data_IF_865723480672
#
_entry.id   IF_865723480672
#
_cell.length_a   1.000
_cell.length_b   1.000
_cell.length_c   1.000
_cell.angle_alpha   90.00
_cell.angle_beta   90.00
_cell.angle_gamma   90.00
#
_symmetry.space_group_name_H-M   'P 1'
#
loop_
_entity.id
_entity.type
_entity.pdbx_description
1 polymer ?
#
# COMPACT_ATOMS: atom_id res chain seq x y z
N UNK A 1 13.89 -10.35 -0.27
CA UNK A 1 13.95 -9.50 -1.37
C UNK A 1 12.85 -8.42 -1.49
N UNK A 2 11.63 -8.84 -1.17
CA UNK A 2 10.27 -8.06 -1.54
C UNK A 2 10.45 -6.89 -0.45
N UNK A 3 10.32 -7.58 0.75
CA UNK A 3 10.60 -6.65 2.48
C UNK A 3 11.74 -5.76 2.04
N UNK A 4 12.95 -5.91 1.59
CA UNK A 4 14.27 -4.68 1.10
C UNK A 4 13.66 -3.47 0.41
N UNK A 5 12.66 -3.91 -0.69
CA UNK A 5 12.67 -3.23 -1.16
C UNK A 5 11.06 -2.18 -0.92
N UNK A 6 10.30 -2.93 0.01
CA UNK A 6 9.40 -1.80 0.30
C UNK A 6 10.27 -1.19 1.67
N UNK A 7 10.81 -1.58 2.55
CA UNK A 7 11.68 -0.48 3.18
C UNK A 7 12.48 0.75 2.73
N UNK A 8 12.91 0.25 1.33
CA UNK A 8 13.77 1.60 0.66
C UNK A 8 13.11 2.37 0.06
N UNK A 9 11.96 1.77 -0.09
CA UNK A 9 10.49 2.92 -0.95
C UNK A 9 9.91 3.36 0.15
N UNK A 10 9.68 3.03 1.39
CA UNK A 10 8.91 3.89 2.27
C UNK A 10 9.89 4.77 3.13
N UNK A 11 11.17 4.46 2.89
CA UNK A 11 11.93 5.42 3.61
C UNK A 11 12.60 6.80 3.12
N UNK A 12 12.16 6.07 1.48
CA UNK A 12 12.44 7.47 0.54
C UNK A 12 11.27 8.31 0.03
N UNK A 13 9.87 7.57 0.55
CA UNK A 13 9.00 8.42 0.42
C UNK A 13 8.87 9.49 1.63
N UNK A 14 9.43 8.62 2.93
CA UNK A 14 9.09 9.89 4.20
C UNK A 14 10.50 10.91 3.58
N UNK A 15 11.80 11.00 3.37
CA UNK A 15 12.59 11.44 3.43
C UNK A 15 12.03 12.30 2.28
N UNK A 16 11.82 12.65 0.95
CA UNK A 16 11.25 13.15 -0.15
C UNK A 16 9.95 14.18 0.83
N UNK A 17 9.09 13.57 1.27
CA UNK A 17 8.13 14.19 2.09
C UNK A 17 8.49 15.60 3.40
N UNK A 18 9.33 15.09 4.03
CA UNK A 18 10.42 16.19 4.70
C UNK A 18 10.66 16.89 4.15
N UNK A 19 11.76 16.95 2.98
CA UNK A 19 12.38 18.25 2.32
C UNK A 19 11.14 18.53 1.63
N UNK A 20 9.94 18.28 0.92
CA UNK A 20 8.77 18.92 0.42
C UNK A 20 8.24 20.06 1.49
N UNK A 21 7.56 19.20 2.60
CA UNK A 21 7.62 20.09 3.39
C UNK A 21 8.58 21.38 4.37
N UNK A 22 9.71 20.82 4.14
CA UNK A 22 10.70 22.17 4.87
C UNK A 22 10.89 23.08 3.41
N UNK A 23 10.81 22.45 2.19
CA UNK A 23 11.15 23.74 1.05
C UNK A 23 9.46 24.13 1.14
N UNK A 24 8.40 23.64 1.20
CA UNK A 24 7.06 25.11 1.51
C UNK A 24 7.42 25.53 2.37
N UNK A 25 7.53 25.42 3.85
CA UNK A 25 7.60 26.41 4.79
C UNK A 25 8.47 27.33 4.70
N UNK A 26 9.37 27.26 4.10
CA UNK A 26 10.77 28.11 3.59
C UNK A 26 10.34 29.23 2.50
N UNK A 27 9.59 28.43 1.96
CA UNK A 27 8.74 29.07 0.41
C UNK A 27 7.50 30.25 0.98
N UNK A 28 7.09 29.99 1.97
CA UNK A 28 6.03 30.96 2.27
C UNK A 28 6.52 31.63 3.61
N UNK A 29 7.42 31.30 4.26
CA UNK A 29 8.68 32.08 5.65
C UNK A 29 10.00 33.21 5.17
N UNK A 30 10.63 32.34 3.99
CA UNK A 30 12.10 32.60 3.81
C UNK A 30 12.74 32.27 2.40
N UNK A 31 12.08 32.84 1.48
CA UNK A 31 13.17 32.69 -0.11
C UNK A 31 14.41 32.63 -0.32
N UNK A 32 15.35 33.60 0.54
CA UNK A 32 16.32 33.02 -0.04
C UNK A 32 16.78 31.52 0.65
N UNK A 33 16.43 31.46 1.69
CA UNK A 33 16.80 30.21 3.05
C UNK A 33 16.39 28.94 2.06
N UNK A 34 14.81 29.29 1.12
CA UNK A 34 14.78 27.81 0.26
C UNK A 34 15.90 28.27 -0.82
N UNK A 35 16.06 28.99 -1.68
CA UNK A 35 16.83 29.25 -2.24
C UNK A 35 18.32 28.52 -2.21
N UNK A 36 18.60 28.38 -1.12
CA UNK A 36 19.82 28.07 -0.62
C UNK A 36 19.40 26.60 -0.09
N UNK A 37 19.10 26.15 0.20
CA UNK A 37 18.30 24.56 0.18
C UNK A 37 18.42 24.25 -0.99
N UNK A 38 17.37 24.63 -1.53
CA UNK A 38 17.02 24.02 -3.18
C UNK A 38 18.64 23.59 -4.08
N UNK A 39 19.61 24.69 -3.86
CA UNK A 39 20.54 24.29 -4.58
C UNK A 39 21.46 23.00 -3.95
N UNK A 40 21.07 23.06 -2.89
CA UNK A 40 21.94 21.58 -2.36
C UNK A 40 21.83 20.23 -2.24
N UNK A 41 20.07 20.44 -2.79
CA UNK A 41 19.10 19.22 -2.65
C UNK A 41 18.69 19.03 -3.99
N UNK A 42 19.02 19.67 -4.84
CA UNK A 42 18.66 19.63 -6.42
C UNK A 42 19.10 18.02 -6.20
N UNK A 43 20.52 17.54 -6.35
CA UNK A 43 20.38 16.04 -6.72
C UNK A 43 19.82 15.25 -5.71
N UNK A 44 19.51 15.48 -4.74
CA UNK A 44 18.78 14.33 -3.77
C UNK A 44 17.41 14.60 -4.03
N UNK A 45 17.24 15.11 -4.81
CA UNK A 45 15.08 15.36 -4.51
C UNK A 45 15.12 14.40 -6.22
N UNK A 46 15.92 14.86 -6.87
CA UNK A 46 15.90 13.80 -8.08
C UNK A 46 15.93 12.48 -7.38
N UNK A 47 16.94 12.25 -6.97
CA UNK A 47 17.53 10.77 -6.73
C UNK A 47 16.32 9.96 -5.85
N UNK A 48 15.39 10.76 -4.47
CA UNK A 48 14.79 10.48 -4.26
C UNK A 48 13.51 10.04 -5.07
N UNK A 49 12.89 11.16 -5.90
CA UNK A 49 11.78 10.83 -6.63
C UNK A 49 11.86 9.85 -7.96
N UNK A 50 13.03 9.60 -8.22
CA UNK A 50 13.77 8.45 -9.25
C UNK A 50 13.36 6.81 -8.42
N UNK A 51 13.96 6.81 -7.05
CA UNK A 51 14.14 6.03 -6.10
C UNK A 51 12.55 5.81 -5.93
N UNK A 52 11.82 7.05 -5.83
CA UNK A 52 10.16 6.27 -5.36
C UNK A 52 9.89 5.77 -6.33
N UNK A 53 9.74 6.19 -7.68
CA UNK A 53 9.18 5.86 -8.65
C UNK A 53 9.66 4.10 -9.07
N UNK A 54 11.05 3.49 -9.32
CA UNK A 54 11.53 2.56 -9.53
C UNK A 54 11.06 1.44 -8.22
N UNK A 55 11.01 1.73 -6.96
CA UNK A 55 11.09 1.25 -6.45
C UNK A 55 9.13 1.21 -6.38
N UNK A 56 8.57 1.90 -6.74
CA UNK A 56 6.82 2.21 -6.82
C UNK A 56 6.18 0.84 -7.92
N UNK A 57 7.16 1.15 -9.05
CA UNK A 57 6.77 0.58 -10.01
C UNK A 57 7.25 -1.05 -10.05
N UNK A 58 8.31 -1.68 -9.15
CA UNK A 58 8.85 -3.30 -9.05
C UNK A 58 8.19 -3.37 -7.99
N UNK A 59 7.15 -2.53 -7.16
CA UNK A 59 6.41 -2.99 -5.85
C UNK A 59 4.87 -3.64 -6.84
N UNK A 60 4.57 -2.61 -7.67
CA UNK A 60 3.43 -3.07 -8.69
C UNK A 60 3.61 -4.57 -9.37
N UNK A 61 5.31 -4.63 -9.92
CA UNK A 61 4.91 -6.13 -10.01
C UNK A 61 4.90 -7.35 -9.18
N UNK A 62 5.12 -7.19 -7.90
CA UNK A 62 5.00 -8.34 -6.53
C UNK A 62 3.23 -8.30 -6.43
N UNK A 63 2.70 -6.84 -6.25
CA UNK A 63 1.46 -6.73 -5.87
C UNK A 63 0.09 -6.84 -6.52
N UNK A 64 0.90 -7.04 -8.20
CA UNK A 64 -0.35 -6.84 -8.72
C UNK A 64 -0.77 -5.82 -9.41
N UNK A 65 -1.07 -5.51 -10.23
CA UNK A 65 -2.54 -4.09 -10.87
C UNK A 65 -3.67 -4.17 -10.26
N UNK A 66 -3.36 -4.04 -9.35
CA UNK A 66 -4.66 -3.45 -8.16
C UNK A 66 -5.03 -2.22 -8.29
N UNK A 67 -6.21 -1.47 -8.57
CA UNK A 67 -6.74 -0.24 -9.10
C UNK A 67 -5.86 0.89 -7.87
N UNK A 68 -6.16 0.58 -6.49
CA UNK A 68 -5.05 1.98 -5.45
C UNK A 68 -4.32 1.98 -6.25
N UNK A 69 -3.25 0.36 -6.69
CA UNK A 69 -1.89 0.70 -6.80
C UNK A 69 -1.67 1.68 -7.96
N UNK A 70 -1.93 1.36 -8.76
CA UNK A 70 -2.32 2.31 -10.17
C UNK A 70 -2.63 3.41 -9.62
N UNK A 71 -3.75 4.13 -9.25
CA UNK A 71 -3.73 5.65 -8.90
C UNK A 71 -2.46 6.14 -7.99
N UNK A 72 -2.20 5.50 -6.74
CA UNK A 72 -0.99 5.93 -5.83
C UNK A 72 0.08 6.22 -7.46
N UNK A 73 0.92 5.40 -8.21
CA UNK A 73 1.78 5.90 -9.18
C UNK A 73 1.24 7.43 -10.27
N UNK A 74 0.14 7.05 -10.81
CA UNK A 74 -0.26 8.33 -11.70
C UNK A 74 -0.58 9.56 -10.94
N UNK A 75 -0.93 9.82 -9.16
CA UNK A 75 -1.16 11.03 -8.49
C UNK A 75 0.35 11.21 -8.71
N UNK A 76 1.56 10.29 -8.18
CA UNK A 76 2.62 10.22 -7.63
C UNK A 76 3.34 10.93 -8.73
N UNK A 77 3.26 10.42 -10.12
CA UNK A 77 3.83 11.01 -11.33
C UNK A 77 4.04 12.27 -11.54
N UNK A 78 2.10 13.11 -11.34
CA UNK A 78 2.17 14.18 -11.07
C UNK A 78 2.82 15.13 -9.80
N UNK A 79 2.34 14.84 -8.55
CA UNK A 79 2.64 15.30 -7.60
C UNK A 79 4.02 15.64 -7.50
N UNK A 80 5.01 14.68 -7.95
CA UNK A 80 6.77 14.97 -8.07
C UNK A 80 6.55 15.99 -8.58
N UNK A 81 6.76 16.13 -10.10
CA UNK A 81 7.31 16.80 -10.96
C UNK A 81 6.42 18.56 -10.30
N UNK A 82 5.35 18.50 -9.68
CA UNK A 82 4.23 19.87 -9.68
C UNK A 82 4.90 19.99 -8.25
N UNK A 83 5.60 19.58 -7.18
CA UNK A 83 6.83 19.88 -6.14
C UNK A 83 7.58 20.58 -6.37
N UNK A 84 8.68 20.02 -7.48
CA UNK A 84 9.95 20.41 -7.98
C UNK A 84 9.37 21.61 -8.92
N UNK A 85 8.72 21.66 -9.72
CA UNK A 85 8.64 23.10 -10.21
C UNK A 85 7.69 24.22 -9.42
N UNK A 86 6.82 24.05 -8.66
CA UNK A 86 6.47 24.89 -7.53
C UNK A 86 7.69 25.51 -6.90
N UNK A 87 9.00 24.55 -6.55
CA UNK A 87 9.64 25.94 -6.35
C UNK A 87 10.51 26.41 -6.56
N UNK A 88 10.52 25.88 -8.33
CA UNK A 88 11.15 26.25 -9.48
C UNK A 88 10.91 27.78 -9.92
N UNK A 89 9.25 27.85 -9.91
CA UNK A 89 8.81 29.08 -9.64
C UNK A 89 8.01 30.02 -8.71
N UNK A 90 8.62 29.46 -7.70
CA UNK A 90 7.99 30.19 -6.06
C UNK A 90 6.63 30.28 -6.09
N UNK A 91 5.84 29.13 -6.61
CA UNK A 91 4.94 28.99 -6.19
C UNK A 91 3.95 28.60 -5.30
N UNK A 92 3.52 29.44 -4.21
CA UNK A 92 3.03 28.70 -3.11
C UNK A 92 1.71 27.90 -2.88
N UNK A 93 0.47 28.56 -4.58
CA UNK A 93 -0.15 27.27 -4.85
C UNK A 93 -0.01 25.92 -4.75
N UNK A 94 1.33 25.94 -5.87
CA UNK A 94 1.12 24.93 -6.94
C UNK A 94 2.05 23.70 -5.64
N UNK A 95 2.40 24.00 -5.00
CA UNK A 95 3.68 23.21 -3.59
C UNK A 95 2.43 23.26 -2.83
N UNK A 96 1.47 23.47 -1.99
CA UNK A 96 0.32 23.20 -1.44
C UNK A 96 -0.51 22.40 -2.22
N UNK A 97 -0.65 22.34 -3.69
CA UNK A 97 -1.06 21.15 -4.02
C UNK A 97 -0.56 19.88 -4.17
N UNK A 98 0.87 20.06 -4.37
CA UNK A 98 2.28 19.08 -3.91
C UNK A 98 1.41 18.50 -2.93
N UNK A 99 1.61 19.27 -1.85
CA UNK A 99 1.94 18.50 -0.72
C UNK A 99 0.00 17.46 -0.32
N UNK A 100 -0.83 18.09 -0.53
CA UNK A 100 -2.08 17.73 -1.11
C UNK A 100 -2.38 16.29 -1.74
N UNK A 101 -1.69 16.10 -2.71
CA UNK A 101 -1.54 15.07 -3.21
C UNK A 101 -0.97 13.71 -2.66
N UNK A 102 0.34 14.21 -1.79
CA UNK A 102 0.90 13.45 -1.15
C UNK A 102 -0.07 13.24 -0.11
N UNK A 103 -0.78 13.99 0.59
CA UNK A 103 -1.48 13.39 1.67
C UNK A 103 -2.73 12.37 1.35
N UNK A 104 -3.88 12.52 -0.10
CA UNK A 104 -4.17 11.86 -0.79
C UNK A 104 -3.59 10.47 -0.82
N UNK A 105 -2.21 10.48 -1.80
CA UNK A 105 -1.86 9.12 -1.92
C UNK A 105 -1.61 8.61 -0.21
N UNK A 106 -0.90 8.92 0.76
CA UNK A 106 -0.79 8.30 2.02
C UNK A 106 -2.14 7.61 2.35
N UNK A 107 -3.49 8.62 2.17
CA UNK A 107 -4.59 7.86 2.67
C UNK A 107 -5.26 6.78 1.17
N UNK A 108 -5.00 6.84 0.34
CA UNK A 108 -5.25 5.66 -0.62
C UNK A 108 -4.12 4.53 0.26
N UNK A 109 -2.99 4.49 0.28
CA UNK A 109 -1.58 3.65 1.34
C UNK A 109 -2.33 3.28 2.52
N UNK A 110 -3.20 3.91 2.76
CA UNK A 110 -3.42 3.19 4.49
C UNK A 110 -4.86 2.50 4.53
N UNK A 111 -5.75 3.02 3.55
CA UNK A 111 -6.90 2.60 3.30
C UNK A 111 -7.20 1.59 2.34
N UNK A 112 -6.15 1.01 1.34
CA UNK A 112 -5.95 0.38 0.20
C UNK A 112 -7.07 0.25 -0.49
N UNK A 113 -7.16 1.57 -1.00
CA UNK A 113 -8.69 2.37 -1.43
C UNK A 113 -8.54 3.59 -2.04
N UNK A 114 -8.80 3.65 -3.54
CA UNK A 114 -8.74 4.93 -4.10
C UNK A 114 -9.84 5.64 -3.61
N UNK A 115 -11.00 5.29 -2.89
CA UNK A 115 -11.91 6.49 -2.15
C UNK A 115 -11.12 6.99 -1.17
N UNK A 116 -10.27 6.47 -0.50
CA UNK A 116 -9.65 6.65 1.05
C UNK A 116 -10.88 6.11 2.18
N UNK A 117 -11.78 4.85 1.73
CA UNK A 117 -12.46 4.08 2.58
C UNK A 117 -12.05 3.07 2.43
N UNK A 118 -11.64 1.99 3.23
CA UNK A 118 -11.49 0.55 3.14
C UNK A 118 -12.67 0.08 2.39
N UNK A 119 -12.22 -0.41 1.31
CA UNK A 119 -13.78 -1.50 0.45
C UNK A 119 -13.87 -2.72 1.19
N UNK A 120 -15.01 -2.66 1.77
CA UNK A 120 -15.37 -4.14 2.43
C UNK A 120 -15.68 -5.10 1.63
N UNK A 121 -14.77 -6.22 1.59
CA UNK A 121 -15.01 -7.40 0.91
C UNK A 121 -16.24 -7.77 0.81
N UNK A 122 -16.88 -7.55 1.81
CA UNK A 122 -18.04 -8.40 1.75
C UNK A 122 -19.55 -7.55 1.23
N UNK A 123 -19.09 -6.04 0.64
CA UNK A 123 -20.18 -4.99 0.29
C UNK A 123 -20.58 -5.70 -1.40
N UNK A 124 -20.13 -6.63 -1.88
CA UNK A 124 -20.78 -7.34 -2.84
C UNK A 124 -21.34 -8.71 -3.13
N UNK A 125 -22.18 -9.03 -2.02
CA UNK A 125 -23.30 -9.48 -1.70
C UNK A 125 -22.85 -11.17 -0.68
N UNK A 126 -21.99 -11.01 -0.10
CA UNK A 126 -21.16 -12.05 0.78
C UNK A 126 -21.86 -11.31 1.95
N UNK A 127 -22.66 -12.51 2.82
CA UNK A 127 -23.08 -12.02 3.88
C UNK A 127 -21.96 -11.60 5.19
N UNK A 128 -22.54 -11.12 6.60
CA UNK A 128 -21.74 -10.91 7.25
C UNK A 128 -21.17 -11.83 8.22
N UNK A 129 -21.49 -12.77 8.20
CA UNK A 129 -21.27 -14.49 8.80
C UNK A 129 -21.53 -15.86 7.03
N UNK A 130 -20.44 -15.99 6.45
CA UNK A 130 -20.47 -16.96 5.41
C UNK A 130 -21.07 -18.00 6.20
N UNK A 131 -22.83 -18.50 5.23
CA UNK A 131 -23.61 -19.28 5.63
C UNK A 131 -23.13 -20.70 4.88
N UNK A 132 -22.28 -20.84 3.70
CA UNK A 132 -22.31 -22.17 2.88
C UNK A 132 -20.44 -22.17 2.62
N UNK A 133 -20.09 -23.41 2.42
CA UNK A 133 -18.81 -23.37 2.26
C UNK A 133 -18.35 -22.24 0.88
N UNK A 134 -19.03 -22.66 0.22
CA UNK A 134 -19.33 -22.06 -1.35
C UNK A 134 -19.53 -20.40 -0.81
N UNK A 135 -19.66 -19.72 -0.51
CA UNK A 135 -19.45 -18.53 0.36
C UNK A 135 -18.00 -18.38 0.88
N UNK A 136 -17.52 -18.85 1.42
CA UNK A 136 -16.26 -18.89 2.76
C UNK A 136 -14.99 -19.38 1.23
N UNK A 137 -15.30 -20.17 0.25
CA UNK A 137 -14.26 -20.04 -0.92
C UNK A 137 -14.60 -19.24 -1.75
N UNK A 138 -15.55 -18.47 -2.25
CA UNK A 138 -15.76 -17.27 -2.84
C UNK A 138 -14.98 -16.14 -2.07
N UNK A 139 -15.38 -16.07 -1.13
CA UNK A 139 -14.32 -14.74 -0.15
C UNK A 139 -12.68 -15.15 -0.33
N UNK A 140 -12.63 -16.23 -0.28
CA UNK A 140 -11.07 -16.41 -0.08
C UNK A 140 -10.39 -16.39 -1.54
N UNK A 141 -11.40 -16.59 -2.32
CA UNK A 141 -10.82 -16.23 -4.01
C UNK A 141 -10.37 -15.11 -4.01
N UNK A 142 -11.66 -14.38 -3.95
CA UNK A 142 -11.09 -12.94 -3.75
C UNK A 142 -10.07 -12.26 -3.10
N UNK A 143 -10.08 -12.55 -1.26
CA UNK A 143 -9.13 -11.89 -0.56
C UNK A 143 -7.51 -12.44 -0.90
N UNK A 144 -7.45 -13.74 -0.84
CA UNK A 144 -6.41 -14.64 -0.68
C UNK A 144 -5.77 -15.39 -1.52
N UNK A 145 -6.04 -15.51 -2.70
CA UNK A 145 -6.31 -16.46 -4.01
C UNK A 145 -4.92 -16.02 -4.75
N UNK A 146 -5.18 -14.68 -4.42
CA UNK A 146 -4.03 -13.91 -5.73
C UNK A 146 -2.76 -13.77 -5.35
N UNK A 147 -2.83 -14.15 -3.93
CA UNK A 147 -1.22 -14.13 -3.95
C UNK A 147 -1.02 -16.05 -3.19
N UNK A 148 -1.94 -16.84 -2.90
CA UNK A 148 -1.64 -17.66 -1.94
C UNK A 148 -2.24 -18.87 -3.20
N UNK A 149 -3.43 -18.99 -4.27
CA UNK A 149 -3.81 -19.42 -5.40
C UNK A 149 -4.68 -19.75 -4.63
N UNK A 150 -5.49 -20.67 -5.57
CA UNK A 150 -6.89 -21.14 -4.64
C UNK A 150 -6.56 -22.30 -4.59
N UNK A 151 -5.72 -23.42 -4.49
CA UNK A 151 -4.94 -24.54 -4.21
C UNK A 151 -4.04 -23.94 -2.73
N UNK A 152 -3.62 -22.90 -2.51
CA UNK A 152 -2.96 -22.23 -1.41
C UNK A 152 -1.84 -22.47 -1.71
N UNK A 153 -0.69 -22.92 -2.90
CA UNK A 153 0.61 -23.35 -3.10
C UNK A 153 0.97 -22.30 -4.14
N UNK A 154 0.36 -20.98 -4.42
CA UNK A 154 0.54 -20.19 -4.90
C UNK A 154 2.22 -19.09 -5.05
N UNK A 155 2.38 -19.15 -3.69
CA UNK A 155 3.51 -18.72 -3.38
C UNK A 155 3.90 -16.94 -3.85
N UNK A 156 2.95 -16.54 -4.49
CA UNK A 156 3.34 -15.06 -5.33
C UNK A 156 4.20 -14.23 -3.60
N UNK A 157 5.04 -13.11 -4.12
CA UNK A 157 5.03 -12.02 -3.26
C UNK A 157 6.28 -12.54 -1.69
N UNK A 158 6.02 -14.24 -1.40
CA UNK A 158 6.19 -14.95 -0.79
C UNK A 158 5.41 -15.59 0.07
N UNK A 159 4.03 -15.17 -0.26
CA UNK A 159 3.22 -15.97 0.48
C UNK A 159 3.30 -17.19 1.02
N UNK A 160 2.99 -17.68 1.80
CA UNK A 160 3.42 -19.12 2.48
C UNK A 160 2.09 -20.14 1.61
N UNK A 161 3.03 -21.47 1.71
CA UNK A 161 2.26 -22.94 1.07
C UNK A 161 1.34 -22.79 2.03
N UNK A 162 0.17 -22.67 2.36
CA UNK A 162 -1.00 -22.70 3.40
C UNK A 162 -0.96 -24.35 3.39
N UNK A 163 -0.95 -25.86 2.31
CA UNK A 163 -0.44 -26.86 3.02
C UNK A 163 0.61 -27.45 3.58
N UNK A 164 1.58 -26.58 3.66
CA UNK A 164 2.88 -26.59 4.86
C UNK A 164 2.62 -26.02 5.85
N UNK A 165 1.48 -25.61 6.08
CA UNK A 165 1.29 -24.42 7.45
C UNK A 165 0.73 -24.92 8.53
N UNK A 166 1.62 -24.66 9.64
CA UNK A 166 1.81 -25.33 11.19
C UNK A 166 0.56 -24.70 11.74
N UNK A 167 0.29 -23.28 11.37
CA UNK A 167 -0.34 -22.33 11.92
C UNK A 167 -2.17 -22.85 13.00
N UNK A 168 -2.05 -22.77 13.92
CA UNK A 168 -3.65 -23.57 14.22
C UNK A 168 -4.63 -22.45 14.05
N UNK A 169 -6.09 -22.17 13.79
CA UNK A 169 -7.44 -21.39 13.91
C UNK A 169 -6.62 -20.56 14.34
N UNK A 170 -6.84 -20.11 15.72
CA UNK A 170 -6.57 -18.88 16.15
C UNK A 170 -5.03 -18.07 15.84
N UNK A 171 -4.41 -18.91 16.06
CA UNK A 171 -2.97 -18.28 14.73
C UNK A 171 -3.31 -17.43 13.25
N UNK A 172 -4.35 -18.35 12.68
CA UNK A 172 -4.42 -17.87 11.41
C UNK A 172 -5.13 -16.81 11.47
N UNK A 173 -6.33 -16.54 12.83
CA UNK A 173 -7.31 -15.63 12.89
C UNK A 173 -6.05 -14.28 13.16
N UNK A 174 -4.83 -14.34 14.10
CA UNK A 174 -4.68 -13.16 14.40
C UNK A 174 -3.69 -13.16 12.91
N UNK A 175 -3.46 -13.51 12.57
CA UNK A 175 -2.44 -13.57 11.30
C UNK A 175 -3.50 -12.60 9.88
N UNK A 176 -4.40 -13.47 9.80
CA UNK A 176 -5.35 -12.60 8.92
C UNK A 176 -5.36 -11.64 9.45
N UNK A 177 -6.08 -11.02 10.23
CA UNK A 177 -6.61 -10.01 11.47
C UNK A 177 -5.77 -8.86 11.16
N UNK A 178 -4.32 -9.05 11.73
CA UNK A 178 -2.71 -8.69 11.66
C UNK A 178 -2.06 -8.19 10.59
N UNK A 179 -2.43 -9.35 9.61
CA UNK A 179 -1.06 -9.44 8.49
C UNK A 179 0.27 -9.87 8.63
N UNK A 180 0.57 -9.77 8.30
CA UNK A 180 2.20 -10.30 8.21
C UNK A 180 3.33 -9.99 6.82
N UNK A 181 3.89 -8.76 7.01
CA UNK A 181 5.28 -8.68 5.91
C UNK A 181 4.44 -7.88 4.86
N UNK A 182 4.35 -8.98 3.53
CA UNK A 182 3.66 -8.38 2.69
C UNK A 182 2.06 -9.16 2.41
N UNK A 183 1.59 -9.87 4.00
CA UNK A 183 -0.06 -9.77 3.66
C UNK A 183 -0.51 -8.50 4.78
N UNK A 184 -1.32 -7.77 3.81
CA UNK A 184 -2.14 -7.39 4.48
C UNK A 184 -3.20 -7.36 5.80
N UNK A 185 -3.24 -6.51 6.64
CA UNK A 185 -4.04 -6.64 7.73
C UNK A 185 -5.81 -6.56 7.34
N UNK A 186 -6.42 -7.72 7.18
CA UNK A 186 -7.47 -8.02 6.84
C UNK A 186 -8.84 -7.37 7.76
N UNK A 187 -8.02 -6.71 9.05
CA UNK A 187 -9.30 -6.03 9.66
C UNK A 187 -10.37 -4.93 9.26
N UNK A 188 -9.68 -4.26 8.66
CA UNK A 188 -10.86 -2.92 7.75
C UNK A 188 -11.64 -3.30 6.69
N UNK A 189 -11.07 -4.98 6.41
CA UNK A 189 -11.82 -4.91 5.31
C UNK A 189 -12.77 -5.98 4.90
N UNK A 190 -12.38 -6.74 6.45
CA UNK A 190 -13.32 -8.28 6.90
C UNK A 190 -13.98 -8.21 8.25
N UNK A 191 -15.32 -8.74 8.24
CA UNK A 191 -15.75 -8.85 9.45
C UNK A 191 -15.10 -9.69 10.49
N UNK A 192 -15.14 -9.94 11.82
CA UNK A 192 -14.14 -10.91 12.84
C UNK A 192 -14.84 -11.89 12.20
N UNK A 193 -16.55 -12.63 12.11
CA UNK A 193 -17.09 -13.82 11.31
C UNK A 193 -16.31 -14.16 10.08
N UNK A 194 -16.44 -13.18 9.23
CA UNK A 194 -15.33 -13.57 8.37
C UNK A 194 -13.84 -14.53 8.37
N UNK A 195 -13.39 -13.35 8.89
CA UNK A 195 -11.43 -14.11 9.49
C UNK A 195 -11.96 -15.46 10.00
N UNK A 196 -12.39 -15.59 11.35
CA UNK A 196 -12.58 -16.53 11.80
C UNK A 196 -12.95 -17.59 10.66
N UNK A 197 -14.49 -17.57 9.82
CA UNK A 197 -14.44 -18.77 8.62
C UNK A 197 -13.61 -19.13 8.13
N UNK A 198 -13.17 -17.76 7.42
CA UNK A 198 -11.42 -17.85 6.60
C UNK A 198 -10.27 -18.84 7.20
N UNK A 199 -9.89 -19.02 8.38
CA UNK A 199 -8.89 -18.80 9.04
C UNK A 199 -9.35 -20.70 9.55
N UNK A 200 -10.77 -20.67 9.21
CA UNK A 200 -11.24 -22.68 9.57
C UNK A 200 -11.12 -23.12 7.99
N UNK A 201 -11.49 -22.11 6.54
CA UNK A 201 -10.95 -22.68 5.59
C UNK A 201 -9.41 -22.75 4.91
N UNK A 202 -8.72 -22.36 5.48
CA UNK A 202 -7.63 -22.51 5.17
C UNK A 202 -6.59 -23.92 6.41
N UNK A 203 -7.63 -23.97 7.46
CA UNK A 203 -7.06 -25.44 7.61
C UNK A 203 -6.98 -27.03 6.79
N UNK A 204 -8.24 -26.83 5.75
CA UNK A 204 -8.72 -27.64 5.06
C UNK A 204 -7.20 -27.63 3.82
N UNK A 205 -6.25 -26.69 3.87
CA UNK A 205 -5.20 -26.92 2.74
C UNK A 205 -3.91 -28.35 3.55
N UNK A 206 -5.01 -28.43 4.53
CA UNK A 206 -3.43 -29.14 5.39
C UNK A 206 -3.36 -30.70 5.06
N UNK A 207 -4.90 -30.76 4.53
CA UNK A 207 -5.38 -32.05 4.30
C UNK A 207 -5.35 -32.56 2.74
N UNK A 208 -4.79 -31.85 2.22
CA UNK A 208 -5.06 -32.37 0.69
C UNK A 208 -3.49 -31.94 0.40
#
# INVERSE_FOLDING_TARGET
MAKGFLHLHTTAVILFLILLIVKTILLMANKPALAKLRSKTKILDMILGTLILVTGGYLLTIYGFLTYLVVKIVVTLIAIPLGIIAFKKESKAMALISILLFVYVYGVAETDSWKMKPDMIAEEGLTDKPGSIEDIQALYIKACASCHGEDGKKGLGGAKDLSLSELNKDQSIELIFNGKGLMPAFKKQLTPAQIESLAEYVQNFKNN
#
